data_IF_458554166820
#
_entry.id   IF_458554166820
#
_cell.length_a   1.000
_cell.length_b   1.000
_cell.length_c   1.000
_cell.angle_alpha   90.00
_cell.angle_beta   90.00
_cell.angle_gamma   90.00
#
_symmetry.space_group_name_H-M   'P 1'
#
loop_
_entity.id
_entity.type
_entity.pdbx_description
1 polymer ?
#
# COMPACT_ATOMS: atom_id res chain seq x y z
N UNK A 1 19.09 1.76 -13.72
CA UNK A 1 18.44 1.61 -13.15
C UNK A 1 18.26 1.00 -12.89
N UNK A 2 17.76 1.03 -12.41
CA UNK A 2 17.18 0.44 -12.44
C UNK A 2 16.70 0.15 -11.49
N UNK A 3 16.47 0.33 -11.00
CA UNK A 3 16.73 0.18 -9.90
C UNK A 3 15.19 1.31 -9.72
N UNK A 4 14.33 1.11 -10.51
CA UNK A 4 12.92 1.72 -10.15
C UNK A 4 12.26 1.24 -9.40
N UNK A 5 12.49 -0.12 -8.69
CA UNK A 5 11.51 -0.66 -8.14
C UNK A 5 11.61 0.02 -6.71
N UNK A 6 9.99 0.78 -5.78
CA UNK A 6 10.29 1.12 -4.81
C UNK A 6 9.45 0.09 -3.89
N UNK A 7 10.60 0.33 -2.63
CA UNK A 7 9.85 -0.80 -1.54
C UNK A 7 8.58 -0.71 -1.16
N UNK A 8 8.41 -1.17 -0.72
CA UNK A 8 6.60 -1.63 0.48
C UNK A 8 6.86 0.07 1.19
N UNK A 9 7.88 -0.26 1.81
CA UNK A 9 8.05 1.29 2.88
C UNK A 9 7.44 2.71 2.11
N UNK A 10 8.26 2.68 0.86
CA UNK A 10 8.40 4.03 0.42
C UNK A 10 7.13 4.17 -0.18
N UNK A 11 6.34 3.30 -0.88
CA UNK A 11 5.19 3.36 -1.60
C UNK A 11 4.33 3.27 -0.36
N UNK A 12 4.23 3.29 0.87
CA UNK A 12 3.18 3.71 2.06
C UNK A 12 3.23 4.66 2.63
N UNK A 13 4.88 5.38 2.63
CA UNK A 13 5.14 6.73 2.92
C UNK A 13 4.66 7.76 2.15
N UNK A 14 4.61 7.39 1.11
CA UNK A 14 3.88 8.42 0.35
C UNK A 14 2.50 7.96 0.02
N UNK A 15 1.98 7.17 0.04
CA UNK A 15 0.16 7.21 0.49
C UNK A 15 0.18 7.68 0.99
N UNK A 16 0.76 7.72 2.48
CA UNK A 16 0.44 8.02 3.73
C UNK A 16 0.35 10.11 3.66
N UNK A 17 1.62 10.79 2.41
CA UNK A 17 1.76 11.89 2.17
C UNK A 17 0.74 12.06 1.60
N UNK A 18 0.18 11.32 0.86
CA UNK A 18 -1.13 12.08 -0.52
C UNK A 18 -1.68 11.85 0.46
N UNK A 19 -2.42 10.70 1.18
CA UNK A 19 -3.75 10.81 1.42
C UNK A 19 -4.10 11.01 3.00
N UNK A 20 -3.22 10.65 3.57
CA UNK A 20 -3.21 10.96 5.32
C UNK A 20 -3.45 9.73 5.63
N UNK A 21 -4.73 9.72 6.52
CA UNK A 21 -5.43 8.70 7.57
C UNK A 21 -5.69 7.71 6.51
N UNK A 22 -6.51 7.95 5.34
CA UNK A 22 -7.70 7.53 4.80
C UNK A 22 -6.52 6.13 3.87
N UNK A 23 -4.79 6.37 3.69
CA UNK A 23 -4.01 5.64 3.13
C UNK A 23 -4.22 4.77 3.42
N UNK A 24 -4.23 3.99 4.53
CA UNK A 24 -4.43 2.45 4.67
C UNK A 24 -5.96 1.91 3.58
N UNK A 25 -7.04 2.52 4.03
CA UNK A 25 -8.05 2.01 3.67
C UNK A 25 -8.00 2.29 1.57
N UNK A 26 -7.33 3.50 1.49
CA UNK A 26 -6.91 3.22 -0.33
C UNK A 26 -6.11 2.07 -1.06
N UNK A 27 -5.52 1.45 0.20
CA UNK A 27 -4.09 0.44 -0.49
C UNK A 27 -5.09 -0.68 0.17
N UNK A 28 -5.61 -0.75 0.92
CA UNK A 28 -6.66 -2.22 0.97
C UNK A 28 -7.87 -1.99 -0.26
N UNK A 29 -8.48 -1.16 -0.81
CA UNK A 29 -9.00 -1.39 -1.43
C UNK A 29 -8.60 -1.76 -2.98
N UNK A 30 -7.04 -1.29 -3.10
CA UNK A 30 -6.29 -2.00 -4.51
C UNK A 30 -6.49 -2.88 -4.56
N UNK A 31 -5.90 -3.92 -2.66
CA UNK A 31 -5.95 -4.85 -2.88
C UNK A 31 -7.07 -5.90 -3.34
N UNK A 32 -8.03 -5.32 -2.81
CA UNK A 32 -9.64 -5.77 -3.22
C UNK A 32 -9.80 -5.94 -5.03
N UNK A 33 -9.49 -4.85 -5.14
CA UNK A 33 -8.96 -4.84 -6.74
C UNK A 33 -8.64 -5.85 -7.36
N UNK A 34 -7.56 -5.76 -7.59
CA UNK A 34 -6.51 -6.98 -7.56
C UNK A 34 -7.02 -8.61 -7.41
N UNK A 35 -7.68 -8.84 -6.16
CA UNK A 35 -8.20 -10.20 -6.34
C UNK A 35 -9.43 -10.03 -7.05
N UNK A 36 -10.08 -9.28 -7.43
CA UNK A 36 -11.48 -9.32 -8.43
C UNK A 36 -10.74 -9.78 -9.53
N UNK A 37 -9.69 -9.13 -9.89
CA UNK A 37 -8.86 -10.12 -11.80
C UNK A 37 -8.27 -10.58 -11.29
N UNK A 38 -8.53 -11.69 -10.12
CA UNK A 38 -7.35 -12.90 -10.01
C UNK A 38 -5.77 -12.69 -9.87
N UNK A 39 -5.53 -11.52 -9.19
CA UNK A 39 -4.45 -11.45 -8.97
C UNK A 39 -3.62 -11.16 -8.16
N UNK A 40 -3.52 -12.76 -7.11
CA UNK A 40 -3.27 -13.04 -5.47
C UNK A 40 -2.06 -12.39 -5.43
N UNK A 41 -1.12 -12.31 -5.78
CA UNK A 41 0.31 -11.83 -6.12
C UNK A 41 0.00 -10.58 -5.38
N UNK A 42 -0.26 -9.47 -6.45
CA UNK A 42 -0.46 -8.48 -6.38
C UNK A 42 -1.35 -7.94 -4.93
N UNK A 43 -2.55 -8.66 -4.80
CA UNK A 43 -3.35 -8.51 -3.65
C UNK A 43 -2.53 -7.94 -2.49
N UNK A 44 -1.94 -9.36 -2.25
CA UNK A 44 -0.87 -9.48 -1.22
C UNK A 44 0.32 -8.77 -0.80
N UNK A 45 0.97 -8.15 -1.75
CA UNK A 45 1.85 -6.91 -1.85
C UNK A 45 0.91 -5.63 -1.25
N UNK A 46 -0.09 -5.10 -2.05
CA UNK A 46 -1.02 -4.10 -1.68
C UNK A 46 -1.56 -4.44 0.34
N UNK A 47 -2.02 -5.22 0.61
CA UNK A 47 -1.96 -5.39 1.79
C UNK A 47 -0.98 -5.52 2.72
N UNK A 48 0.10 -5.63 2.38
CA UNK A 48 1.32 -5.75 3.03
C UNK A 48 1.36 -3.89 2.95
N UNK A 49 1.63 -3.38 1.77
CA UNK A 49 1.67 -1.73 1.85
C UNK A 49 1.19 -1.03 3.08
N UNK A 50 -0.43 -1.81 2.82
CA UNK A 50 -1.30 -0.75 3.62
C UNK A 50 -1.22 -1.56 5.17
N UNK A 51 -0.47 -2.04 5.64
CA UNK A 51 0.11 -2.40 7.46
C UNK A 51 0.89 -1.50 7.26
N UNK A 52 1.53 -1.18 6.75
CA UNK A 52 2.72 -0.62 6.82
C UNK A 52 2.18 1.09 7.13
N UNK A 53 1.18 1.52 6.02
CA UNK A 53 0.82 2.40 6.01
C UNK A 53 0.23 2.98 7.66
N UNK A 54 -0.61 2.06 7.85
CA UNK A 54 -1.39 1.49 8.99
C UNK A 54 -0.65 2.33 9.93
N UNK A 55 0.65 1.40 10.03
CA UNK A 55 1.61 1.69 11.25
C UNK A 55 2.01 3.38 10.77
N UNK A 56 2.67 3.28 9.90
CA UNK A 56 2.73 5.35 9.65
C UNK A 56 1.87 5.77 10.82
N UNK A 57 0.50 5.28 10.36
CA UNK A 57 -0.73 6.43 10.87
C UNK A 57 -0.92 6.71 12.15
N UNK A 58 -0.48 5.39 12.95
CA UNK A 58 -0.92 5.32 14.26
C UNK A 58 0.43 5.90 14.85
N UNK A 59 1.18 5.93 14.00
CA UNK A 59 2.45 6.29 14.91
C UNK A 59 2.56 7.71 15.16
N UNK A 60 1.73 8.55 13.72
CA UNK A 60 1.95 10.14 13.90
C UNK A 60 1.12 10.60 14.75
#
# INVERSE_FOLDING_TARGET
>A
MEGSKEAPEDLARETVALYGRNAPKMLLRRAEIADEYGDGAMAKQWREIAAIAARIVRSA
#
